data_IF_253918742683
#
_entry.id   IF_253918742683
#
_cell.length_a   1.000
_cell.length_b   1.000
_cell.length_c   1.000
_cell.angle_alpha   90.00
_cell.angle_beta   90.00
_cell.angle_gamma   90.00
#
_symmetry.space_group_name_H-M   'P 1'
#
loop_
_entity.id
_entity.type
_entity.pdbx_description
1 polymer ?
#
# COMPACT_ATOMS: atom_id res chain seq x y z
N UNK A 1 -34.29 34.53 26.67
CA UNK A 1 -33.93 32.90 26.43
C UNK A 1 -32.95 33.06 25.58
N UNK A 2 -31.95 32.77 25.97
CA UNK A 2 -30.43 32.73 24.79
C UNK A 2 -30.80 31.20 24.25
N UNK A 3 -31.08 31.24 22.98
CA UNK A 3 -30.34 30.27 21.90
C UNK A 3 -29.30 29.76 22.40
N UNK A 4 -28.77 28.43 22.51
CA UNK A 4 -27.02 27.84 22.72
C UNK A 4 -27.03 27.64 21.24
N UNK A 5 -26.38 28.46 20.61
CA UNK A 5 -25.76 28.19 19.56
C UNK A 5 -24.91 26.61 19.55
N UNK A 6 -25.61 25.74 19.48
CA UNK A 6 -25.11 24.51 19.05
C UNK A 6 -23.79 24.67 18.04
N UNK A 7 -22.23 24.35 18.96
CA UNK A 7 -21.17 24.66 18.38
C UNK A 7 -21.30 23.77 17.23
N UNK A 8 -20.98 24.08 15.99
CA UNK A 8 -21.20 22.90 15.17
C UNK A 8 -19.85 22.49 15.03
N UNK A 9 -19.78 21.46 15.36
CA UNK A 9 -18.88 19.94 15.55
C UNK A 9 -18.08 19.90 13.95
N UNK A 10 -16.72 20.47 14.00
CA UNK A 10 -15.92 20.28 12.23
C UNK A 10 -16.57 19.24 11.69
N UNK A 11 -16.60 18.83 10.80
CA UNK A 11 -17.10 18.27 9.57
C UNK A 11 -16.29 16.63 9.90
N UNK A 12 -14.77 16.63 9.97
CA UNK A 12 -13.99 15.77 10.36
C UNK A 12 -15.16 14.67 12.31
N UNK A 13 -15.33 15.17 12.98
CA UNK A 13 -15.82 14.71 14.24
C UNK A 13 -17.52 14.45 13.99
N UNK A 14 -17.94 14.94 13.17
CA UNK A 14 -19.74 14.27 12.76
C UNK A 14 -19.88 13.18 12.73
N UNK A 15 -21.21 12.70 13.26
CA UNK A 15 -21.60 11.29 13.59
C UNK A 15 -22.67 11.03 12.11
N UNK A 16 -22.57 10.40 11.33
CA UNK A 16 -23.42 10.37 10.29
C UNK A 16 -24.68 9.37 10.83
N UNK A 17 -25.41 9.40 10.20
CA UNK A 17 -26.78 7.92 10.40
C UNK A 17 -25.96 6.88 10.05
N UNK A 18 -26.03 5.64 11.05
CA UNK A 18 -25.18 4.49 11.02
C UNK A 18 -25.42 3.60 9.23
N UNK A 19 -26.55 3.98 8.80
CA UNK A 19 -26.44 3.34 7.47
C UNK A 19 -25.21 4.27 6.29
N UNK A 20 -25.74 5.36 6.30
CA UNK A 20 -24.98 6.37 5.82
C UNK A 20 -23.36 5.72 5.92
N UNK A 21 -23.17 5.12 7.22
CA UNK A 21 -21.80 5.30 8.03
C UNK A 21 -20.90 3.84 7.22
N UNK A 22 -22.25 3.21 7.01
CA UNK A 22 -21.55 1.47 6.64
C UNK A 22 -21.92 1.53 5.54
N UNK A 23 -22.50 2.27 4.67
CA UNK A 23 -22.31 2.44 2.75
C UNK A 23 -21.16 2.64 2.84
N UNK A 24 -21.02 4.50 3.10
CA UNK A 24 -19.27 5.12 3.01
C UNK A 24 -17.99 4.14 3.72
N UNK A 25 -18.42 3.39 4.71
CA UNK A 25 -17.43 2.56 5.04
C UNK A 25 -17.27 1.36 4.24
N UNK A 26 -17.91 0.80 3.60
CA UNK A 26 -17.79 -0.20 2.86
C UNK A 26 -17.30 0.22 1.14
N UNK A 27 -17.33 1.53 1.12
CA UNK A 27 -16.63 1.85 -0.01
C UNK A 27 -15.27 2.34 0.06
N UNK A 28 -15.10 3.14 1.47
CA UNK A 28 -13.32 2.77 1.58
C UNK A 28 -12.85 1.26 1.41
N UNK A 29 -13.68 0.42 1.97
CA UNK A 29 -13.14 -1.10 1.88
C UNK A 29 -13.05 -1.53 0.71
N UNK A 30 -14.16 -1.24 -0.14
CA UNK A 30 -13.34 -1.57 -1.65
C UNK A 30 -12.96 -1.13 -2.33
N UNK A 31 -12.94 0.15 -2.60
CA UNK A 31 -11.68 0.90 -2.49
C UNK A 31 -10.07 0.91 -2.40
N UNK A 32 -9.68 0.24 -1.30
CA UNK A 32 -8.12 -0.43 -0.96
C UNK A 32 -8.21 -1.81 -0.95
N UNK A 33 -9.42 -2.76 -1.15
CA UNK A 33 -9.28 -4.02 -0.78
C UNK A 33 -8.36 -4.82 -1.45
N UNK A 34 -8.29 -4.56 -3.00
CA UNK A 34 -7.44 -5.08 -3.57
C UNK A 34 -5.76 -4.64 -3.25
N UNK A 35 -5.56 -3.73 -2.86
CA UNK A 35 -3.94 -3.19 -2.27
C UNK A 35 -3.50 -3.92 -1.24
N UNK A 36 -4.97 -4.04 -0.15
CA UNK A 36 -4.61 -4.73 1.32
C UNK A 36 -4.20 -6.44 0.71
N UNK A 37 -5.02 -7.15 0.20
CA UNK A 37 -4.97 -8.29 -0.13
C UNK A 37 -4.03 -8.70 -1.53
N UNK A 38 -3.23 -7.78 -2.05
CA UNK A 38 -1.80 -7.90 -2.80
C UNK A 38 -1.06 -8.48 -2.40
N UNK A 39 -0.24 -7.78 -0.99
CA UNK A 39 0.83 -7.94 -0.49
C UNK A 39 1.06 -9.23 0.11
N UNK A 40 0.04 -9.86 0.96
CA UNK A 40 -0.05 -11.07 1.53
C UNK A 40 -0.24 -12.28 0.43
N UNK A 41 -0.74 -12.01 -0.75
CA UNK A 41 -0.48 -12.60 -1.91
C UNK A 41 1.16 -13.04 -2.32
N UNK A 42 1.62 -11.93 -2.52
CA UNK A 42 2.97 -11.95 -3.42
C UNK A 42 3.75 -12.64 -2.61
N UNK A 43 3.57 -11.96 -1.30
CA UNK A 43 5.10 -12.77 0.25
C UNK A 43 4.55 -13.93 0.28
N UNK A 44 3.29 -14.34 0.78
CA UNK A 44 2.63 -15.68 0.70
C UNK A 44 3.06 -17.05 -0.50
N UNK A 45 2.87 -16.36 -1.66
CA UNK A 45 2.92 -17.13 -3.36
C UNK A 45 4.47 -17.26 -3.16
N UNK A 46 5.40 -16.37 -2.90
CA UNK A 46 7.09 -15.93 -3.16
C UNK A 46 7.47 -17.50 -2.18
N UNK A 47 7.35 -17.19 -1.20
CA UNK A 47 7.37 -18.20 0.30
C UNK A 47 7.35 -19.51 0.11
N UNK A 48 6.29 -19.73 -0.69
CA UNK A 48 5.91 -21.55 -1.45
C UNK A 48 4.89 -21.81 -0.15
N UNK A 49 3.98 -21.09 0.03
CA UNK A 49 2.88 -20.86 1.12
C UNK A 49 1.61 -22.26 1.03
N UNK A 50 1.57 -22.75 1.45
CA UNK A 50 0.22 -23.71 0.95
C UNK A 50 -0.91 -23.16 1.13
N UNK A 51 -1.79 -23.43 0.22
CA UNK A 51 -3.55 -22.48 0.13
C UNK A 51 -4.19 -21.90 1.62
N UNK A 52 -4.29 -23.40 2.32
CA UNK A 52 -4.93 -22.85 3.63
C UNK A 52 -3.64 -21.74 4.48
N UNK A 53 -2.49 -21.64 4.10
CA UNK A 53 -1.54 -20.60 5.22
C UNK A 53 -1.29 -19.62 4.08
N UNK A 54 -1.84 -19.73 3.01
CA UNK A 54 -2.33 -18.25 2.57
C UNK A 54 -3.14 -17.84 2.50
N UNK A 55 -4.41 -18.49 3.06
CA UNK A 55 -6.24 -17.64 3.28
C UNK A 55 -5.38 -16.78 4.66
N UNK A 56 -4.99 -17.79 5.23
CA UNK A 56 -4.56 -17.56 6.57
C UNK A 56 -3.74 -15.85 6.70
N UNK A 57 -2.75 -15.89 5.90
CA UNK A 57 -2.14 -14.69 5.86
C UNK A 57 -2.80 -13.28 4.97
N UNK A 58 -3.90 -13.98 4.35
CA UNK A 58 -4.86 -12.46 3.99
C UNK A 58 -6.03 -12.42 5.05
N UNK A 59 -6.50 -12.90 5.71
CA UNK A 59 -7.03 -13.05 7.07
C UNK A 59 -6.34 -12.05 7.95
N UNK A 60 -5.30 -12.58 8.45
CA UNK A 60 -4.43 -11.53 8.98
C UNK A 60 -4.15 -10.17 8.83
N UNK A 61 -3.80 -10.40 7.05
CA UNK A 61 -3.89 -8.78 6.94
C UNK A 61 -4.37 -7.84 7.08
N UNK A 62 -6.27 -8.17 6.83
CA UNK A 62 -7.41 -7.71 6.57
C UNK A 62 -7.51 -7.43 8.33
N UNK A 63 -7.23 -8.48 9.22
CA UNK A 63 -7.41 -7.50 10.64
C UNK A 63 -6.29 -6.32 11.22
N UNK A 64 -5.38 -6.85 10.51
CA UNK A 64 -4.44 -5.72 11.08
C UNK A 64 -4.71 -4.53 10.49
N UNK A 65 -5.13 -4.81 9.40
CA UNK A 65 -5.54 -3.21 8.16
C UNK A 65 -6.69 -2.69 8.82
N UNK A 66 -7.49 -3.48 9.26
CA UNK A 66 -8.92 -3.07 10.41
C UNK A 66 -8.73 -2.12 11.64
N UNK A 67 -7.51 -2.78 12.40
CA UNK A 67 -7.44 -2.78 14.11
C UNK A 67 -6.18 -1.40 13.84
N UNK A 68 -5.40 -1.49 12.76
CA UNK A 68 -4.60 0.07 12.39
C UNK A 68 -5.66 0.96 11.87
N UNK A 69 -6.22 0.81 10.71
CA UNK A 69 -7.40 2.31 10.67
C UNK A 69 -8.36 2.34 11.92
N UNK A 70 -8.47 1.80 12.62
CA UNK A 70 -9.25 2.20 13.72
C UNK A 70 -8.17 3.03 14.80
N UNK A 71 -7.48 2.32 15.04
CA UNK A 71 -5.81 3.25 15.90
C UNK A 71 -5.76 4.29 15.31
N UNK A 72 -5.59 4.34 13.93
CA UNK A 72 -5.30 5.85 13.51
C UNK A 72 -6.70 6.66 13.45
N UNK A 73 -7.71 6.45 13.13
CA UNK A 73 -8.94 7.42 13.16
C UNK A 73 -9.62 7.59 14.10
N UNK A 74 -9.94 6.42 15.27
CA UNK A 74 -9.90 7.03 16.85
C UNK A 74 -9.16 7.95 17.50
N UNK A 75 -7.96 7.29 17.44
CA UNK A 75 -6.95 7.49 18.16
C UNK A 75 -7.11 7.00 20.03
N UNK A 76 -5.87 6.87 20.42
CA UNK A 76 -5.73 6.20 21.92
C UNK A 76 -4.51 7.30 22.68
N UNK A 77 -4.92 8.10 23.57
CA UNK A 77 -3.70 8.88 24.11
C UNK A 77 -3.19 10.31 22.94
N UNK A 78 -1.77 9.60 22.43
CA UNK A 78 -1.03 10.25 21.49
C UNK A 78 -0.71 9.60 20.28
N UNK A 79 -1.68 8.82 20.37
CA UNK A 79 -1.62 7.72 18.78
C UNK A 79 -2.53 7.76 17.98
N UNK A 80 -2.53 8.23 16.97
CA UNK A 80 -3.35 8.04 16.06
C UNK A 80 -3.55 9.55 15.31
N UNK A 81 -3.76 9.83 14.15
CA UNK A 81 -4.11 10.99 13.60
C UNK A 81 -5.20 12.06 13.72
N UNK A 82 -6.51 10.60 14.42
CA UNK A 82 -7.65 11.13 14.35
C UNK A 82 -7.88 12.04 12.72
N UNK A 83 -8.05 11.76 11.84
CA UNK A 83 -8.60 11.98 10.53
C UNK A 83 -9.16 10.90 9.74
N UNK A 84 -9.60 10.93 8.88
CA UNK A 84 -10.59 9.85 7.75
C UNK A 84 -9.43 9.20 6.60
N UNK A 85 -8.15 8.62 7.47
CA UNK A 85 -7.18 8.28 6.60
C UNK A 85 -6.87 6.33 7.65
N UNK A 86 -7.55 5.50 6.12
CA UNK A 86 -7.27 3.93 6.14
C UNK A 86 -6.09 3.69 5.86
N UNK A 87 -6.08 2.45 6.85
CA UNK A 87 -4.54 1.80 6.90
C UNK A 87 -4.16 0.39 6.26
N UNK A 88 -3.49 0.07 5.75
CA UNK A 88 -3.21 -1.26 4.80
C UNK A 88 -1.77 -1.45 5.11
N UNK A 89 -1.85 -2.78 4.10
CA UNK A 89 -0.46 -3.48 5.03
C UNK A 89 0.71 -2.70 3.02
N UNK A 90 1.77 -2.29 3.62
CA UNK A 90 2.38 -1.12 2.75
C UNK A 90 3.16 -2.07 1.63
N UNK A 91 2.88 -1.68 0.48
CA UNK A 91 3.82 -1.87 -0.41
C UNK A 91 5.11 -1.83 -0.53
N UNK A 92 5.56 -0.16 -0.20
CA UNK A 92 6.82 -0.09 0.12
C UNK A 92 7.80 -1.27 0.43
N UNK A 93 7.11 -2.34 1.61
CA UNK A 93 8.17 -3.24 2.27
C UNK A 93 8.17 -4.79 1.53
N UNK A 94 7.26 -4.72 0.34
CA UNK A 94 7.47 -6.21 -0.48
C UNK A 94 8.61 -6.32 -0.90
N UNK A 95 9.11 -5.28 -1.48
CA UNK A 95 10.86 -6.23 -1.77
C UNK A 95 11.70 -6.49 -1.02
N UNK A 96 11.61 -5.89 0.38
CA UNK A 96 12.39 -6.01 1.19
C UNK A 96 11.89 -7.51 2.33
N UNK A 97 10.76 -7.92 2.11
CA UNK A 97 10.77 -8.95 2.53
C UNK A 97 10.61 -10.11 1.77
N UNK A 98 10.53 -9.85 0.09
CA UNK A 98 10.88 -10.64 -0.56
C UNK A 98 12.21 -11.30 -0.58
N UNK A 99 13.49 -10.33 -0.54
CA UNK A 99 14.63 -10.85 -0.36
C UNK A 99 15.14 -11.06 1.38
N UNK A 100 14.55 -10.51 2.34
CA UNK A 100 14.59 -11.42 3.82
C UNK A 100 14.23 -12.82 3.75
N UNK A 101 13.08 -13.04 3.18
CA UNK A 101 12.39 -14.50 3.06
C UNK A 101 12.84 -15.32 2.20
N UNK A 102 13.36 -15.13 1.17
CA UNK A 102 14.38 -16.07 0.39
C UNK A 102 15.49 -16.01 1.10
N UNK A 103 15.59 -15.41 1.31
CA UNK A 103 17.33 -15.08 2.31
C UNK A 103 17.37 -16.67 3.10
N UNK A 104 16.14 -16.15 3.88
CA UNK A 104 16.08 -17.34 5.22
C UNK A 104 15.34 -18.95 4.67
N UNK A 105 15.22 -19.28 3.34
CA UNK A 105 15.36 -20.26 2.68
C UNK A 105 13.34 -20.27 2.31
N UNK A 106 12.99 -19.25 2.35
CA UNK A 106 11.48 -19.19 2.17
C UNK A 106 10.69 -19.94 3.37
N UNK A 107 9.65 -20.69 2.67
CA UNK A 107 8.20 -21.03 3.83
C UNK A 107 7.79 -20.15 5.46
N UNK A 108 8.38 -21.26 6.38
CA UNK A 108 7.69 -20.25 7.39
C UNK A 108 8.74 -19.56 8.34
N UNK A 109 9.92 -20.16 7.88
CA UNK A 109 11.32 -19.87 7.88
C UNK A 109 11.37 -18.00 7.31
N UNK A 110 10.92 -17.69 6.19
CA UNK A 110 11.03 -16.62 5.70
C UNK A 110 10.24 -15.92 6.16
N UNK A 111 9.32 -16.55 6.46
CA UNK A 111 7.71 -15.21 7.22
C UNK A 111 8.34 -14.97 8.58
N UNK A 112 9.50 -16.32 9.32
CA UNK A 112 9.43 -15.79 10.99
C UNK A 112 10.71 -14.53 10.83
N UNK A 113 11.80 -14.77 9.77
CA UNK A 113 12.96 -13.45 9.39
C UNK A 113 11.90 -12.09 9.06
N UNK A 114 11.18 -12.48 8.28
CA UNK A 114 10.45 -11.10 7.74
C UNK A 114 9.82 -10.30 9.20
N UNK A 115 8.91 -11.44 10.12
CA UNK A 115 8.41 -10.85 11.45
C UNK A 115 9.31 -10.62 11.86
N UNK A 116 10.36 -10.74 12.54
CA UNK A 116 11.20 -10.21 13.31
C UNK A 116 12.26 -8.86 12.70
N UNK A 117 12.46 -8.50 11.45
CA UNK A 117 12.76 -7.39 11.32
C UNK A 117 11.29 -6.54 10.78
N UNK A 118 10.13 -6.90 10.89
CA UNK A 118 9.35 -5.77 10.48
C UNK A 118 8.96 -5.65 12.31
N UNK A 119 8.98 -6.37 13.54
CA UNK A 119 8.90 -5.82 14.52
C UNK A 119 9.56 -5.09 15.00
N UNK A 120 11.05 -5.41 14.84
CA UNK A 120 12.17 -4.16 15.21
C UNK A 120 11.96 -2.65 14.32
N UNK A 121 11.88 -2.72 12.99
CA UNK A 121 11.82 -1.66 12.47
C UNK A 121 10.46 -0.95 12.94
N UNK A 122 9.43 -1.49 12.94
CA UNK A 122 8.08 -0.76 14.09
C UNK A 122 8.36 -0.03 15.16
N UNK A 123 9.26 -1.11 16.03
CA UNK A 123 9.80 -0.24 17.32
C UNK A 123 10.35 0.93 17.13
N UNK A 124 11.27 0.74 16.20
CA UNK A 124 12.38 1.78 15.47
C UNK A 124 11.86 3.00 15.22
N UNK A 125 10.62 2.77 14.37
CA UNK A 125 9.64 3.76 13.95
C UNK A 125 9.03 4.67 14.78
N UNK A 126 8.37 3.89 15.64
CA UNK A 126 7.75 4.39 16.94
C UNK A 126 8.80 5.35 17.91
N UNK A 127 9.85 4.88 18.08
CA UNK A 127 10.79 5.76 18.80
C UNK A 127 11.42 7.16 18.18
N UNK A 128 11.45 6.68 16.45
CA UNK A 128 11.78 8.45 16.07
C UNK A 128 10.60 8.99 15.58
N UNK A 129 9.27 8.52 15.50
CA UNK A 129 8.41 9.49 15.20
C UNK A 129 8.41 10.47 15.84
N UNK A 130 8.40 11.34 17.10
CA UNK A 130 8.77 12.31 17.39
C UNK A 130 9.94 13.28 16.93
N UNK A 131 10.82 12.77 16.37
CA UNK A 131 11.66 13.63 15.64
C UNK A 131 11.74 13.34 14.30
N UNK A 132 10.88 12.79 13.55
CA UNK A 132 11.28 12.14 12.13
C UNK A 132 10.76 13.60 11.26
N UNK A 133 9.97 14.00 12.06
CA UNK A 133 9.88 16.19 10.97
C UNK A 133 11.45 16.42 10.85
N UNK A 134 12.65 16.40 11.64
CA UNK A 134 13.83 16.27 11.59
C UNK A 134 14.34 16.02 10.20
N UNK A 135 13.79 14.83 10.15
CA UNK A 135 14.57 13.53 8.79
C UNK A 135 13.66 13.78 7.52
N UNK A 136 12.84 14.39 7.76
CA UNK A 136 11.79 14.56 6.47
C UNK A 136 12.70 15.73 5.23
N UNK A 137 13.58 16.22 5.56
CA UNK A 137 14.29 16.41 5.17
C UNK A 137 15.45 15.77 4.30
N UNK A 138 15.34 15.14 4.71
CA UNK A 138 16.28 13.48 3.86
C UNK A 138 15.68 13.06 2.54
N UNK A 139 14.45 13.02 2.84
CA UNK A 139 13.21 12.38 1.80
C UNK A 139 12.21 13.66 1.13
N UNK A 140 12.98 14.78 0.27
CA UNK A 140 12.33 15.71 -0.51
C UNK A 140 11.67 15.07 -1.90
N UNK A 141 10.49 15.72 -2.29
CA UNK A 141 10.23 15.21 -3.56
C UNK A 141 10.66 14.07 -4.74
N UNK A 142 11.89 14.64 -4.64
CA UNK A 142 12.84 13.84 -5.67
C UNK A 142 12.90 12.57 -5.37
N UNK A 143 13.26 12.71 -3.88
CA UNK A 143 13.78 11.30 -3.21
C UNK A 143 12.22 10.35 -2.80
N UNK A 144 11.34 10.59 -2.57
CA UNK A 144 10.34 10.07 -2.30
C UNK A 144 9.81 9.85 -3.67
N UNK A 145 9.29 10.72 -4.60
CA UNK A 145 9.13 10.42 -6.10
C UNK A 145 10.15 8.90 -6.56
N UNK A 146 11.20 8.95 -6.82
CA UNK A 146 12.41 8.51 -7.31
C UNK A 146 11.80 6.72 -6.04
N UNK A 147 11.17 6.41 -5.27
CA UNK A 147 11.02 5.46 -4.34
C UNK A 147 9.67 4.88 -4.61
N UNK A 148 8.85 5.98 -4.45
CA UNK A 148 7.11 5.28 -5.35
C UNK A 148 7.36 4.99 -6.61
N UNK A 149 7.87 5.45 -7.57
CA UNK A 149 8.14 5.07 -9.37
C UNK A 149 8.65 3.44 -9.13
N UNK A 150 9.91 3.27 -8.01
CA UNK A 150 10.33 2.07 -8.08
C UNK A 150 9.95 0.72 -7.25
N UNK A 151 9.09 1.40 -6.40
CA UNK A 151 7.95 0.62 -5.96
C UNK A 151 7.49 -0.23 -6.94
N UNK A 152 6.84 0.66 -7.42
CA UNK A 152 5.79 -0.29 -8.78
C UNK A 152 6.72 -0.68 -9.61
N UNK A 153 7.69 -0.07 -10.13
CA UNK A 153 8.58 -1.22 -10.82
C UNK A 153 8.88 -2.18 -10.65
N UNK A 154 9.25 -2.38 -9.45
CA UNK A 154 9.90 -3.81 -8.11
C UNK A 154 8.60 -4.59 -8.09
N UNK A 155 7.61 -4.26 -8.43
CA UNK A 155 6.41 -5.47 -8.24
C UNK A 155 6.03 -5.63 -9.95
N UNK A 156 5.84 -5.32 -10.70
CA UNK A 156 5.65 -5.55 -12.36
C UNK A 156 5.97 -7.37 -12.98
N UNK A 157 7.76 -7.83 -11.99
CA UNK A 157 7.73 -8.94 -12.38
C UNK A 157 7.06 -9.75 -11.84
N UNK A 158 6.48 -9.52 -10.51
CA UNK A 158 5.20 -10.39 -9.97
C UNK A 158 4.32 -10.53 -10.99
N UNK A 159 3.83 -9.22 -11.37
CA UNK A 159 2.29 -9.38 -12.14
C UNK A 159 2.81 -10.15 -13.54
N UNK A 160 3.60 -9.87 -14.08
CA UNK A 160 4.31 -11.41 -15.27
C UNK A 160 4.21 -12.45 -14.47
N UNK A 161 5.02 -12.55 -14.12
CA UNK A 161 4.99 -14.27 -13.50
C UNK A 161 3.34 -14.52 -13.33
N UNK A 162 2.77 -13.94 -12.60
CA UNK A 162 1.22 -14.32 -12.49
C UNK A 162 0.55 -14.45 -13.71
N UNK A 163 0.82 -13.38 -14.60
CA UNK A 163 0.14 -13.41 -15.69
C UNK A 163 0.50 -14.37 -16.83
N UNK A 164 1.61 -15.38 -16.31
CA UNK A 164 2.29 -16.21 -16.95
C UNK A 164 1.64 -17.86 -16.68
N UNK A 165 0.90 -17.26 -15.62
CA UNK A 165 0.46 -18.51 -14.86
C UNK A 165 1.07 -19.22 -13.59
N UNK A 166 1.87 -18.40 -12.96
CA UNK A 166 2.87 -19.02 -12.05
C UNK A 166 4.50 -19.26 -12.43
N UNK A 167 5.42 -18.41 -11.93
CA UNK A 167 7.19 -18.67 -12.32
C UNK A 167 7.26 -20.20 -11.76
N UNK A 168 7.74 -21.02 -12.69
CA UNK A 168 8.42 -22.27 -12.29
C UNK A 168 7.12 -22.89 -12.64
N UNK A 169 5.94 -23.00 -12.97
CA UNK A 169 5.11 -24.02 -13.56
C UNK A 169 5.29 -24.60 -14.61
N UNK A 170 4.66 -25.64 -14.97
CA UNK A 170 5.16 -26.23 -16.37
C UNK A 170 4.63 -25.64 -17.36
N UNK A 171 3.61 -25.19 -16.86
CA UNK A 171 2.22 -24.45 -17.88
C UNK A 171 2.90 -22.86 -17.84
N UNK A 172 4.17 -22.05 -17.35
CA UNK A 172 4.30 -20.92 -17.43
C UNK A 172 4.35 -20.41 -19.11
N UNK A 173 3.40 -19.42 -19.69
CA UNK A 173 4.09 -18.48 -20.46
C UNK A 173 2.28 -19.13 -21.35
N UNK A 174 1.81 -20.11 -21.25
CA UNK A 174 0.89 -20.65 -21.62
C UNK A 174 -0.18 -19.38 -22.23
N UNK A 175 -0.54 -19.61 -23.62
CA UNK A 175 -1.19 -18.60 -24.03
C UNK A 175 -2.57 -18.58 -23.52
N UNK A 176 -3.65 -19.03 -22.98
CA UNK A 176 -4.93 -19.20 -21.76
C UNK A 176 -4.15 -18.79 -20.90
N UNK A 177 -3.48 -18.41 -20.03
CA UNK A 177 -2.97 -18.04 -18.89
C UNK A 177 -2.83 -16.31 -19.44
N UNK A 178 -1.97 -16.19 -20.35
CA UNK A 178 -1.33 -14.89 -20.83
C UNK A 178 -3.43 -13.74 -21.47
N UNK A 179 -3.82 -15.12 -22.35
CA UNK A 179 -5.32 -13.90 -22.79
C UNK A 179 -5.97 -13.98 -21.60
N UNK A 180 -6.16 -14.75 -20.35
CA UNK A 180 -6.99 -14.40 -19.26
C UNK A 180 -6.50 -13.17 -18.59
N UNK A 181 -5.12 -13.55 -18.21
CA UNK A 181 -4.52 -12.15 -17.82
C UNK A 181 -4.66 -10.84 -18.72
N UNK A 182 -4.75 -10.46 -19.86
CA UNK A 182 -4.85 -9.51 -20.90
C UNK A 182 -6.48 -9.42 -20.54
N UNK A 183 -7.60 -10.45 -20.62
CA UNK A 183 -8.94 -10.48 -20.69
C UNK A 183 -9.00 -9.36 -19.12
N UNK A 184 -8.37 -10.05 -18.05
CA UNK A 184 -8.82 -9.00 -16.87
C UNK A 184 -8.05 -7.72 -16.73
N UNK A 185 -7.12 -7.21 -17.51
CA UNK A 185 -6.38 -6.29 -17.75
C UNK A 185 -7.59 -5.18 -18.75
N UNK A 186 -8.72 -5.84 -19.66
CA UNK A 186 -9.26 -4.85 -20.31
C UNK A 186 -10.01 -4.79 -19.94
N UNK A 187 -10.71 -6.19 -19.19
CA UNK A 187 -11.70 -5.05 -18.22
C UNK A 187 -11.85 -4.48 -16.58
N UNK A 188 -10.64 -4.40 -16.48
CA UNK A 188 -10.63 -3.02 -15.76
C UNK A 188 -10.23 -1.49 -16.38
N UNK A 189 -9.59 -1.79 -17.42
CA UNK A 189 -9.45 -0.57 -18.50
C UNK A 189 -10.82 -0.26 -18.87
N UNK A 190 -11.74 -0.95 -19.67
CA UNK A 190 -12.92 -0.56 -19.52
C UNK A 190 -13.61 -0.02 -18.48
N UNK A 191 -13.58 -0.82 -17.49
CA UNK A 191 -14.32 0.18 -16.05
C UNK A 191 -13.80 1.12 -15.99
N UNK A 192 -12.52 1.76 -15.58
CA UNK A 192 -11.73 3.19 -15.74
C UNK A 192 -12.62 3.70 -16.78
N UNK A 193 -12.57 3.22 -18.32
CA UNK A 193 -12.87 4.26 -19.42
C UNK A 193 -14.49 4.39 -19.43
N UNK A 194 -15.28 3.58 -19.21
CA UNK A 194 -16.62 3.57 -19.35
C UNK A 194 -17.55 3.77 -17.64
N UNK A 195 -17.18 3.79 -16.84
CA UNK A 195 -17.96 3.59 -15.33
C UNK A 195 -17.15 4.88 -14.78
N UNK A 196 -18.15 5.77 -14.61
CA UNK A 196 -17.77 7.74 -14.19
C UNK A 196 -17.77 6.82 -12.78
N UNK A 197 -17.43 7.46 -11.23
CA UNK A 197 -17.26 7.94 -10.41
C UNK A 197 -16.84 6.79 -9.31
N UNK A 198 -17.48 6.19 -8.84
CA UNK A 198 -16.79 5.32 -7.73
C UNK A 198 -16.91 4.10 -8.30
N UNK A 199 -17.55 3.61 -9.47
CA UNK A 199 -17.05 2.52 -9.97
C UNK A 199 -15.76 2.25 -10.86
N UNK A 200 -15.22 3.24 -11.05
CA UNK A 200 -13.59 3.47 -11.82
C UNK A 200 -12.73 3.16 -10.61
N UNK A 201 -12.53 3.50 -9.19
CA UNK A 201 -12.38 3.54 -8.52
C UNK A 201 -12.37 2.15 -7.70
N UNK A 202 -13.21 1.22 -7.60
CA UNK A 202 -13.54 0.07 -7.81
C UNK A 202 -12.96 -1.23 -8.60
N UNK A 203 -12.48 -0.43 -10.10
CA UNK A 203 -12.48 -1.18 -11.09
C UNK A 203 -10.99 -2.31 -11.21
N UNK A 204 -10.11 -2.68 -10.22
CA UNK A 204 -9.38 -3.53 -9.93
C UNK A 204 -9.83 -4.46 -9.41
N UNK A 205 -10.42 -4.35 -8.32
CA UNK A 205 -11.62 -5.06 -7.15
C UNK A 205 -12.60 -6.04 -8.12
N UNK A 206 -13.77 -5.05 -8.99
CA UNK A 206 -14.50 -5.46 -9.73
C UNK A 206 -13.58 -6.63 -10.84
N UNK A 207 -12.37 -6.01 -11.52
CA UNK A 207 -11.53 -6.77 -12.47
C UNK A 207 -11.56 -8.28 -11.94
N UNK A 208 -10.78 -8.56 -10.65
CA UNK A 208 -10.57 -9.59 -10.11
C UNK A 208 -11.96 -10.18 -10.09
N UNK A 209 -12.77 -10.06 -9.39
CA UNK A 209 -14.14 -10.76 -9.26
C UNK A 209 -14.75 -11.39 -10.70
N UNK A 210 -14.58 -9.97 -11.64
CA UNK A 210 -14.99 -10.47 -13.29
C UNK A 210 -14.13 -11.53 -14.33
N UNK A 211 -12.97 -11.20 -13.91
CA UNK A 211 -11.30 -12.33 -14.67
C UNK A 211 -12.01 -13.36 -13.66
N UNK A 212 -12.25 -13.71 -12.50
CA UNK A 212 -12.31 -14.72 -11.94
C UNK A 212 -13.83 -15.29 -12.58
N UNK A 213 -14.89 -14.74 -12.83
CA UNK A 213 -15.74 -15.16 -13.39
C UNK A 213 -15.62 -15.97 -14.76
N UNK A 214 -14.93 -15.22 -15.86
CA UNK A 214 -14.52 -15.72 -16.72
C UNK A 214 -13.37 -16.81 -17.18
N UNK A 215 -12.81 -16.83 -15.39
CA UNK A 215 -11.78 -17.87 -15.85
C UNK A 215 -12.48 -19.57 -15.07
N UNK A 216 -14.11 -19.20 -14.34
CA UNK A 216 -14.34 -20.29 -13.94
C UNK A 216 -15.09 -21.16 -14.83
N UNK A 217 -15.57 -21.07 -16.05
CA UNK A 217 -16.07 -21.90 -17.38
C UNK A 217 -14.85 -23.01 -18.03
N UNK A 218 -13.74 -22.23 -17.45
CA UNK A 218 -12.57 -22.93 -18.46
C UNK A 218 -11.65 -24.16 -16.78
N UNK A 219 -12.34 -24.01 -16.15
CA UNK A 219 -12.11 -24.78 -15.08
C UNK A 219 -10.45 -24.64 -14.43
N UNK A 220 -10.47 -23.62 -14.36
CA UNK A 220 -9.22 -22.54 -13.37
C UNK A 220 -9.29 -21.88 -12.48
N UNK A 221 -10.88 -22.14 -11.89
CA UNK A 221 -11.15 -21.64 -10.42
C UNK A 221 -11.20 -23.26 -9.70
N UNK A 222 -10.74 -23.41 -8.53
CA UNK A 222 -11.01 -24.39 -7.89
C UNK A 222 -11.81 -23.73 -6.41
N UNK A 223 -13.49 -24.30 -6.47
CA UNK A 223 -13.81 -23.65 -4.98
C UNK A 223 -14.08 -25.00 -4.07
N UNK A 224 -13.62 -26.13 -4.30
CA UNK A 224 -13.82 -27.29 -3.71
C UNK A 224 -13.35 -26.82 -1.88
N UNK A 225 -12.04 -26.09 -2.31
CA UNK A 225 -11.14 -25.87 -1.12
C UNK A 225 -11.72 -24.83 0.30
N UNK A 226 -12.86 -23.94 -0.91
CA UNK A 226 -13.42 -23.32 0.18
C UNK A 226 -14.23 -23.76 1.65
N UNK A 227 -15.12 -24.93 0.89
CA UNK A 227 -15.98 -25.53 2.05
C UNK A 227 -15.06 -25.79 2.95
N UNK A 228 -13.69 -26.27 2.89
CA UNK A 228 -12.99 -26.75 4.34
C UNK A 228 -12.61 -25.56 5.28
N UNK A 229 -12.78 -24.50 4.61
CA UNK A 229 -11.65 -23.54 5.72
C UNK A 229 -13.18 -22.89 6.97
N UNK A 230 -13.21 -22.69 8.05
CA UNK A 230 -13.83 -21.94 9.04
C UNK A 230 -14.78 -20.71 8.75
N UNK A 231 -15.56 -21.06 9.34
CA UNK A 231 -16.80 -19.52 9.42
C UNK A 231 -15.71 -18.54 10.00
N UNK A 232 -15.50 -18.99 11.44
CA UNK A 232 -14.94 -17.71 12.37
C UNK A 232 -13.32 -18.43 12.49
N UNK A 233 -12.33 -17.73 12.30
CA UNK A 233 -11.27 -17.68 13.39
C UNK A 233 -10.30 -16.30 13.65
N UNK A 234 -9.46 -16.61 14.55
CA UNK A 234 -8.75 -15.51 15.12
C UNK A 234 -7.22 -15.82 14.80
N UNK A 235 -6.62 -14.50 14.15
CA UNK A 235 -5.42 -14.89 14.34
C UNK A 235 -4.45 -15.07 15.33
N UNK A 236 -3.93 -16.32 15.62
CA UNK A 236 -2.76 -16.50 16.71
C UNK A 236 -1.88 -16.28 16.56
N UNK A 237 -0.84 -15.92 18.05
CA UNK A 237 0.57 -15.53 17.63
C UNK A 237 1.27 -16.54 17.30
N UNK A 238 2.49 -15.95 16.67
CA UNK A 238 3.39 -16.92 16.12
C UNK A 238 2.91 -18.00 15.33
N UNK A 239 1.86 -18.04 14.91
CA UNK A 239 1.05 -19.02 14.11
C UNK A 239 2.85 -20.48 13.02
N UNK A 240 3.35 -19.18 12.50
CA UNK A 240 4.42 -19.69 11.74
C UNK A 240 5.53 -20.09 12.69
N UNK A 241 5.47 -19.78 13.79
CA UNK A 241 6.91 -19.80 14.62
C UNK A 241 7.88 -19.00 15.25
N UNK A 242 8.68 -18.60 15.73
CA UNK A 242 9.05 -17.58 16.73
C UNK A 242 9.40 -16.76 15.97
N UNK A 243 9.75 -15.23 16.04
CA UNK A 243 10.60 -14.17 14.92
C UNK A 243 11.63 -14.63 15.31
N UNK A 244 12.24 -14.24 13.72
CA UNK A 244 14.39 -14.66 13.79
C UNK A 244 14.44 -13.14 13.71
N UNK A 245 15.65 -13.12 14.11
CA UNK A 245 16.31 -11.54 14.42
C UNK A 245 17.70 -11.66 13.80
N UNK A 246 17.39 -10.87 12.42
CA UNK A 246 18.34 -10.99 11.93
C UNK A 246 19.15 -9.73 11.57
N UNK A 247 20.40 -9.47 11.89
CA UNK A 247 20.91 -7.67 11.79
C UNK A 247 20.52 -6.88 10.14
N UNK A 248 21.13 -7.53 9.35
CA UNK A 248 20.66 -7.23 8.00
C UNK A 248 19.24 -7.04 7.29
N UNK A 249 18.41 -7.87 7.77
CA UNK A 249 16.81 -8.22 7.61
C UNK A 249 16.00 -6.60 8.39
N UNK A 250 17.26 -6.51 9.69
CA UNK A 250 16.41 -5.45 10.61
C UNK A 250 16.94 -3.91 9.96
N UNK A 251 17.86 -4.39 9.40
CA UNK A 251 18.51 -2.56 8.81
C UNK A 251 17.72 -2.74 7.36
N UNK A 252 17.47 -3.76 6.38
CA UNK A 252 16.77 -2.91 5.19
C UNK A 252 15.47 -3.03 5.64
N UNK A 253 14.48 -3.54 6.30
CA UNK A 253 12.91 -3.20 7.12
C UNK A 253 13.27 -2.01 7.84
N UNK A 254 14.12 -1.60 8.55
CA UNK A 254 14.21 0.08 9.38
C UNK A 254 14.50 0.64 8.44
N UNK A 255 15.52 0.67 6.67
CA UNK A 255 15.15 1.66 5.55
C UNK A 255 14.15 1.87 5.04
N UNK A 256 12.91 0.46 4.93
CA UNK A 256 11.49 0.69 4.58
C UNK A 256 10.80 1.43 5.07
N UNK A 257 10.83 1.09 6.74
CA UNK A 257 10.07 2.00 7.63
C UNK A 257 9.96 3.10 7.30
N UNK A 258 11.65 3.93 7.36
CA UNK A 258 11.90 5.34 6.95
C UNK A 258 10.68 5.61 5.65
N UNK A 259 10.80 5.07 4.94
CA UNK A 259 10.29 5.68 3.80
C UNK A 259 8.60 5.33 3.76
N UNK A 260 7.82 4.44 4.32
CA UNK A 260 6.85 4.13 4.87
C UNK A 260 6.67 5.48 5.68
N UNK A 261 7.12 5.76 6.67
CA UNK A 261 6.91 6.94 7.51
C UNK A 261 6.74 8.27 6.71
N UNK A 262 7.65 8.35 5.43
CA UNK A 262 7.37 9.76 4.62
C UNK A 262 6.12 9.78 4.25
N UNK A 263 5.83 8.65 3.24
CA UNK A 263 4.61 8.16 2.91
C UNK A 263 3.31 8.27 3.48
N UNK A 264 3.53 8.02 5.07
CA UNK A 264 1.59 8.39 5.84
C UNK A 264 2.15 9.30 5.85
N UNK A 265 3.37 10.60 6.39
CA UNK A 265 3.16 11.97 6.79
C UNK A 265 2.77 12.52 5.01
N UNK A 266 2.85 12.39 4.31
CA UNK A 266 2.20 13.03 2.88
C UNK A 266 1.19 12.83 2.78
N UNK A 267 0.45 11.49 3.57
CA UNK A 267 -1.17 11.29 3.61
C UNK A 267 -2.19 11.86 4.37
N UNK A 268 -1.26 11.95 5.23
CA UNK A 268 -2.01 13.01 7.06
C UNK A 268 -2.21 14.35 6.38
N UNK A 269 -0.78 14.97 5.76
CA UNK A 269 -0.83 16.42 5.28
C UNK A 269 -2.05 16.27 4.47
N UNK A 270 -2.26 15.50 3.37
CA UNK A 270 -3.26 15.50 2.06
C UNK A 270 -4.47 15.76 2.58
N UNK A 271 -5.11 14.90 3.74
CA UNK A 271 -6.13 14.11 3.90
C UNK A 271 -6.25 15.84 5.05
N UNK A 272 -5.46 16.33 5.46
CA UNK A 272 -5.42 17.64 6.34
C UNK A 272 -6.57 18.98 5.71
N UNK A 273 -5.66 18.66 4.51
CA UNK A 273 -5.87 19.93 3.27
C UNK A 273 -7.25 19.69 2.87
N UNK A 274 -7.84 18.84 2.65
CA UNK A 274 -8.82 17.73 2.01
C UNK A 274 -10.08 18.22 2.70
N UNK A 275 -10.11 18.07 4.40
CA UNK A 275 -10.94 18.13 4.92
C UNK A 275 -11.21 19.18 5.77
N UNK A 276 -9.96 20.26 5.15
CA UNK A 276 -10.05 21.65 6.39
C UNK A 276 -9.36 21.76 7.10
N UNK A 277 -8.83 20.93 7.72
CA UNK A 277 -7.89 21.13 8.99
C UNK A 277 -6.38 20.71 8.83
N UNK A 278 -5.81 21.25 8.26
CA UNK A 278 -4.14 21.65 8.43
C UNK A 278 -3.69 20.59 9.28
N UNK A 279 -2.93 19.60 8.95
CA UNK A 279 -2.15 18.60 9.99
C UNK A 279 -1.39 19.17 10.63
N UNK A 280 -1.28 19.66 11.89
CA UNK A 280 0.06 20.23 12.94
C UNK A 280 1.30 18.86 13.20
N UNK A 281 2.14 18.87 13.36
CA UNK A 281 3.22 18.01 14.26
C UNK A 281 2.71 17.04 14.85
N UNK A 282 1.94 17.36 16.01
CA UNK A 282 1.20 16.35 16.42
C UNK A 282 0.49 15.48 16.00
N UNK A 283 -0.24 16.38 14.94
CA UNK A 283 -1.12 15.08 14.36
C UNK A 283 -0.23 14.14 13.68
N UNK A 284 0.35 14.49 12.55
CA UNK A 284 1.93 13.73 12.20
C UNK A 284 2.57 13.12 13.15
N UNK A 285 2.96 13.05 14.20
CA UNK A 285 3.61 11.81 15.42
C UNK A 285 2.19 11.30 15.62
N UNK A 286 1.60 11.31 15.98
CA UNK A 286 0.19 11.05 16.56
C UNK A 286 0.05 9.75 15.62
N UNK A 287 -0.10 10.12 14.13
CA UNK A 287 -0.36 9.32 13.06
C UNK A 287 0.62 8.00 12.42
N UNK A 288 1.66 8.49 12.71
CA UNK A 288 2.86 7.95 12.58
C UNK A 288 3.26 7.01 13.82
N UNK A 289 3.00 7.24 15.08
CA UNK A 289 3.07 6.35 16.14
C UNK A 289 2.04 5.07 15.83
N UNK A 290 0.81 5.40 15.20
CA UNK A 290 -0.62 4.69 15.08
C UNK A 290 -0.04 3.78 14.11
N UNK A 291 0.87 3.67 12.51
CA UNK A 291 1.17 2.87 12.23
C UNK A 291 2.40 1.91 12.34
N UNK A 292 3.19 2.35 13.07
CA UNK A 292 4.65 1.82 13.61
C UNK A 292 4.40 1.24 14.51
N UNK A 293 3.49 1.31 15.75
CA UNK A 293 3.01 0.09 16.61
C UNK A 293 2.07 -0.60 15.87
N UNK A 294 0.81 -0.07 15.07
CA UNK A 294 0.53 -1.55 14.20
C UNK A 294 1.21 -2.32 13.75
N UNK A 295 2.13 -1.68 13.09
CA UNK A 295 3.21 -2.87 11.85
C UNK A 295 4.27 -3.26 13.36
N UNK A 296 4.21 -2.78 14.29
CA UNK A 296 5.11 -3.35 15.77
C UNK A 296 4.21 -5.15 15.83
N UNK A 297 3.20 -4.81 16.08
CA UNK A 297 2.38 -5.75 16.54
C UNK A 297 1.44 -6.52 15.44
N UNK A 298 1.24 -6.05 14.31
CA UNK A 298 1.31 -6.99 12.86
C UNK A 298 2.44 -8.09 12.96
N UNK A 299 3.67 -7.67 12.67
CA UNK A 299 4.98 -8.66 12.68
C UNK A 299 4.42 -9.51 14.14
N UNK A 300 4.50 -9.09 15.53
CA UNK A 300 4.76 -9.82 16.22
C UNK A 300 3.77 -10.72 16.98
N UNK A 301 2.75 -10.11 16.84
CA UNK A 301 1.16 -10.78 17.17
C UNK A 301 0.34 -11.58 16.19
N UNK A 302 -0.06 -10.39 14.70
CA UNK A 302 -0.59 -11.14 14.35
C UNK A 302 -0.55 -11.61 13.08
N UNK A 303 0.85 -11.88 12.93
CA UNK A 303 1.15 -12.53 11.57
C UNK A 303 0.76 -11.97 10.17
N UNK A 304 1.07 -10.59 10.18
CA UNK A 304 0.97 -9.53 9.11
C UNK A 304 2.20 -8.98 8.82
N UNK A 305 1.93 -7.49 7.96
CA UNK A 305 3.16 -7.30 7.68
C UNK A 305 3.75 -5.45 7.63
N UNK A 306 3.89 -4.66 7.74
CA UNK A 306 4.18 -3.37 7.53
C UNK A 306 2.92 -2.68 7.11
N UNK A 307 2.79 -1.53 8.06
CA UNK A 307 1.05 -0.95 7.36
C UNK A 307 1.55 0.49 7.11
N UNK A 308 0.62 0.85 6.24
CA UNK A 308 0.98 2.51 5.70
C UNK A 308 -0.49 3.10 5.51
N UNK A 309 -0.24 4.80 5.78
CA UNK A 309 -1.62 5.37 5.38
C UNK A 309 -1.96 4.63 3.51
N UNK A 310 -3.43 4.87 3.01
CA UNK A 310 -3.38 4.47 1.74
C UNK A 310 -3.99 5.48 1.30
N UNK A 311 -3.05 6.17 -0.03
CA UNK A 311 -3.60 7.60 -0.37
C UNK A 311 -4.87 7.31 -1.47
N UNK A 312 -5.40 6.41 -1.98
CA UNK A 312 -6.46 6.24 -2.76
C UNK A 312 -7.89 6.68 -1.92
N UNK A 313 -7.97 6.24 -0.66
CA UNK A 313 -8.61 6.69 0.35
C UNK A 313 -8.86 8.20 0.89
N UNK A 314 -7.42 9.11 0.53
CA UNK A 314 -7.60 10.33 0.73
C UNK A 314 -8.44 10.78 -0.43
N UNK A 315 -8.41 10.22 -1.88
CA UNK A 315 -8.81 10.79 -2.61
C UNK A 315 -10.27 10.28 -2.90
N UNK A 316 -10.77 9.49 -2.35
CA UNK A 316 -12.35 9.01 -1.71
C UNK A 316 -13.38 10.54 -0.98
N UNK A 317 -12.12 10.74 0.13
CA UNK A 317 -12.50 11.74 0.88
C UNK A 317 -12.79 12.94 0.16
N UNK A 318 -11.98 13.32 -0.57
CA UNK A 318 -11.66 14.44 -1.74
C UNK A 318 -12.67 14.39 -2.76
N UNK A 319 -13.02 13.51 -3.61
CA UNK A 319 -14.47 13.43 -4.35
C UNK A 319 -15.63 13.24 -3.45
N UNK A 320 -15.83 12.51 -2.72
CA UNK A 320 -16.89 12.24 -1.64
C UNK A 320 -17.28 13.62 -0.79
N UNK A 321 -16.84 13.98 -0.40
CA UNK A 321 -16.86 15.51 0.19
C UNK A 321 -17.18 14.58 1.73
N UNK A 322 -17.42 13.60 2.09
CA UNK A 322 -17.75 13.04 2.90
C UNK A 322 -16.57 12.49 4.36
N UNK A 323 -16.51 13.75 4.77
CA UNK A 323 -15.39 14.06 5.77
C UNK A 323 -15.26 13.37 7.36
N UNK A 324 -16.23 12.44 7.21
CA UNK A 324 -15.83 11.99 8.56
C UNK A 324 -15.10 11.21 9.22
N UNK A 325 -14.20 10.75 10.35
CA UNK A 325 -13.43 9.98 10.73
C UNK A 325 -14.09 8.94 10.96
N UNK A 326 -15.40 8.92 11.34
CA UNK A 326 -15.58 7.90 11.93
C UNK A 326 -16.32 6.92 11.23
N UNK A 327 -16.63 7.48 9.82
CA UNK A 327 -17.48 6.59 8.50
C UNK A 327 -15.76 5.72 8.12
N UNK A 328 -14.66 6.47 8.29
CA UNK A 328 -13.49 5.42 8.08
C UNK A 328 -13.56 4.65 9.20
N UNK A 329 -13.29 4.74 10.39
CA UNK A 329 -13.61 3.87 11.69
C UNK A 329 -14.56 2.89 11.12
N UNK A 330 -15.91 3.06 10.97
CA UNK A 330 -16.99 1.64 10.83
C UNK A 330 -15.96 1.04 9.34
N UNK A 331 -15.19 1.63 8.65
CA UNK A 331 -14.40 0.83 7.73
C UNK A 331 -13.42 -0.06 7.59
N UNK A 332 -12.83 0.04 9.43
CA UNK A 332 -11.65 -0.50 10.09
C UNK A 332 -12.66 -1.87 10.76
N UNK A 333 -13.91 -1.66 11.22
CA UNK A 333 -14.94 -2.68 12.10
C UNK A 333 -15.14 -3.64 11.04
N UNK A 334 -15.76 -3.18 9.66
CA UNK A 334 -15.91 -4.02 8.63
C UNK A 334 -14.61 -4.91 8.16
N UNK A 335 -13.00 -4.57 7.75
CA UNK A 335 -12.39 -4.66 8.06
C UNK A 335 -11.71 -5.90 8.81
N UNK A 336 -12.48 -5.42 10.14
CA UNK A 336 -12.10 -6.67 11.45
C UNK A 336 -12.66 -7.77 11.16
N UNK A 337 -14.27 -7.35 10.73
CA UNK A 337 -14.77 -8.31 10.53
C UNK A 337 -14.77 -9.40 9.16
N UNK A 338 -14.59 -9.38 8.33
CA UNK A 338 -13.43 -9.62 7.01
C UNK A 338 -12.51 -10.37 7.33
N UNK A 339 -11.33 -10.04 8.45
CA UNK A 339 -10.16 -10.47 8.75
C UNK A 339 -10.86 -11.87 10.00
N UNK A 340 -11.65 -12.02 10.57
CA UNK A 340 -12.24 -13.08 11.29
C UNK A 340 -13.21 -14.01 10.47
N UNK A 341 -13.05 -14.02 9.14
CA UNK A 341 -13.93 -14.74 8.56
C UNK A 341 -12.58 -15.79 7.52
N UNK A 342 -12.43 -16.46 7.73
CA UNK A 342 -11.11 -17.67 6.77
C UNK A 342 -11.75 -17.86 5.65
N UNK A 343 -12.86 -17.96 5.41
CA UNK A 343 -13.51 -17.96 3.88
C UNK A 343 -13.22 -16.83 3.01
N UNK A 344 -13.37 -16.02 3.55
CA UNK A 344 -12.84 -14.85 2.75
C UNK A 344 -11.72 -14.82 2.38
N UNK A 345 -10.81 -15.57 2.90
CA UNK A 345 -9.25 -15.37 2.78
C UNK A 345 -9.40 -16.43 1.96
N UNK A 346 -9.93 -17.66 1.74
CA UNK A 346 -9.74 -19.18 0.88
C UNK A 346 -10.54 -18.32 -0.42
N UNK A 347 -11.85 -17.74 -0.40
CA UNK A 347 -12.22 -17.08 -1.88
C UNK A 347 -10.80 -16.32 -2.58
N UNK A 348 -10.70 -15.14 -2.01
CA UNK A 348 -9.13 -14.66 -2.31
C UNK A 348 -8.03 -15.38 -2.96
N UNK A 349 -7.55 -16.33 -2.18
CA UNK A 349 -6.86 -17.50 -2.44
C UNK A 349 -7.23 -18.20 -3.46
N UNK A 350 -8.21 -18.58 -3.96
CA UNK A 350 -8.54 -19.19 -5.02
C UNK A 350 -8.88 -18.49 -6.31
N UNK A 351 -8.31 -17.03 -6.15
CA UNK A 351 -8.27 -16.44 -7.72
C UNK A 351 -7.47 -16.84 -8.79
N UNK A 352 -7.74 -17.32 -9.50
CA UNK A 352 -6.37 -17.61 -10.42
C UNK A 352 -5.28 -16.83 -10.58
N UNK A 353 -4.05 -17.26 -10.61
CA UNK A 353 -2.92 -16.33 -10.63
C UNK A 353 -2.62 -15.74 -12.20
N UNK A 354 -3.20 -16.20 -13.42
CA UNK A 354 -3.34 -14.76 -14.31
C UNK A 354 -4.42 -13.58 -13.97
N UNK A 355 -5.76 -13.91 -13.62
CA UNK A 355 -6.31 -13.02 -12.83
C UNK A 355 -5.92 -11.95 -11.87
N UNK A 356 -4.77 -12.73 -11.03
CA UNK A 356 -4.03 -11.50 -10.09
C UNK A 356 -2.95 -11.11 -11.04
N UNK A 357 -2.78 -11.19 -12.26
CA UNK A 357 -1.51 -11.11 -13.06
C UNK A 357 -1.77 -10.02 -13.67
N UNK A 358 -3.02 -9.92 -14.38
CA UNK A 358 -3.68 -8.66 -15.20
C UNK A 358 -4.20 -7.39 -14.23
N UNK A 359 -4.70 -8.35 -13.32
CA UNK A 359 -5.06 -6.93 -11.97
C UNK A 359 -3.68 -6.32 -11.46
N UNK A 360 -3.13 -6.96 -11.15
CA UNK A 360 -1.34 -6.72 -10.81
C UNK A 360 -1.11 -5.41 -11.76
N UNK A 361 -0.51 -5.68 -12.62
CA UNK A 361 -0.59 -4.78 -13.70
C UNK A 361 -0.99 -3.51 -13.52
N UNK A 362 -2.23 -3.35 -13.79
CA UNK A 362 -3.14 -2.11 -13.36
C UNK A 362 -2.68 -1.67 -12.14
N UNK A 363 -2.94 -2.49 -11.03
CA UNK A 363 -2.60 -1.41 -9.52
C UNK A 363 -0.71 -1.29 -9.91
N UNK A 364 -0.27 -2.44 -9.86
CA UNK A 364 1.54 -1.56 -10.12
C UNK A 364 2.21 -0.67 -10.70
N UNK A 365 1.40 -0.59 -11.78
CA UNK A 365 1.92 0.13 -13.00
C UNK A 365 1.05 2.23 -12.35
N UNK A 366 -0.56 1.65 -12.19
CA UNK A 366 -0.79 2.87 -11.00
C UNK A 366 -0.10 3.25 -10.03
N UNK A 367 0.92 2.84 -9.00
CA UNK A 367 2.04 2.84 -8.61
C UNK A 367 3.10 3.74 -9.03
N UNK A 368 3.97 2.85 -9.92
CA UNK A 368 5.18 3.75 -10.37
C UNK A 368 4.63 4.53 -11.14
N UNK A 369 3.51 4.77 -12.20
CA UNK A 369 2.90 6.69 -12.48
C UNK A 369 3.01 7.45 -11.37
N UNK A 370 2.02 6.99 -10.25
CA UNK A 370 2.48 8.20 -9.16
C UNK A 370 3.18 8.51 -8.71
N UNK A 371 4.61 7.63 -8.58
CA UNK A 371 6.34 8.13 -8.46
C UNK A 371 6.00 8.81 -9.46
N UNK A 372 5.89 8.81 -11.02
CA UNK A 372 6.59 9.48 -12.16
C UNK A 372 5.87 10.96 -11.62
N UNK A 373 4.21 10.94 -11.16
CA UNK A 373 3.49 12.15 -11.03
C UNK A 373 4.02 12.92 -9.83
N UNK A 374 4.61 12.76 -9.44
CA UNK A 374 5.48 13.20 -8.12
C UNK A 374 6.68 13.69 -8.22
N UNK A 375 8.10 12.95 -9.27
CA UNK A 375 8.90 13.97 -10.16
C UNK A 375 8.40 15.23 -11.24
N UNK A 376 7.48 14.74 -11.59
CA UNK A 376 7.06 15.81 -12.82
C UNK A 376 6.76 17.23 -11.70
N UNK A 377 6.89 17.16 -10.66
CA UNK A 377 6.53 18.21 -9.43
C UNK A 377 7.94 18.87 -8.82
N UNK A 378 9.02 18.33 -9.50
CA UNK A 378 10.45 18.18 -8.98
C UNK A 378 10.71 19.77 -10.04
N UNK A 379 11.44 20.71 -9.88
CA UNK A 379 12.73 21.37 -10.39
C UNK A 379 13.76 20.57 -10.83
N UNK A 380 13.97 20.64 -12.18
CA UNK A 380 15.28 20.26 -12.83
C UNK A 380 16.07 21.06 -13.72
N UNK A 381 15.49 22.37 -13.39
CA UNK A 381 16.52 23.20 -14.20
C UNK A 381 17.08 23.76 -13.28
N UNK A 382 18.84 23.97 -13.73
CA UNK A 382 19.59 24.39 -13.13
C UNK A 382 20.21 23.53 -12.32
N UNK A 383 19.65 22.50 -11.41
CA UNK A 383 19.80 21.39 -10.46
C UNK A 383 20.47 20.18 -11.01
N UNK A 384 20.87 19.23 -10.08
CA UNK A 384 21.21 17.79 -9.92
C UNK A 384 20.39 16.93 -9.70
N UNK A 385 18.69 17.15 -9.80
CA UNK A 385 17.70 16.20 -9.39
C UNK A 385 17.77 15.23 -10.34
N UNK A 386 17.79 15.59 -11.82
CA UNK A 386 17.73 14.61 -12.74
C UNK A 386 18.82 13.63 -12.69
N UNK A 387 20.51 13.80 -12.47
CA UNK A 387 21.17 12.82 -12.39
C UNK A 387 20.35 12.00 -10.49
N UNK A 388 20.16 12.45 -9.83
CA UNK A 388 19.50 11.98 -8.66
C UNK A 388 18.35 10.59 -8.84
N UNK A 389 17.31 11.23 -9.91
CA UNK A 389 16.45 10.66 -9.90
C UNK A 389 17.10 9.16 -11.45
N UNK A 390 18.35 9.36 -11.62
CA UNK A 390 18.35 8.57 -12.79
C UNK A 390 19.44 7.28 -12.42
N UNK A 391 20.86 7.84 -11.73
CA UNK A 391 20.94 7.00 -11.10
C UNK A 391 20.36 5.89 -9.98
N UNK A 392 19.52 6.91 -8.85
CA UNK A 392 18.52 6.03 -7.68
C UNK A 392 17.88 5.03 -8.54
N UNK A 393 17.03 5.22 -9.98
CA UNK A 393 15.76 3.95 -10.30
C UNK A 393 17.13 3.30 -11.11
N UNK A 394 17.76 3.90 -11.72
CA UNK A 394 19.31 2.39 -11.94
C UNK A 394 19.56 1.72 -10.99
N UNK A 395 19.54 1.77 -10.17
CA UNK A 395 20.31 1.26 -8.70
C UNK A 395 18.89 0.26 -8.11
N UNK A 396 17.61 1.21 -8.30
CA UNK A 396 16.32 0.21 -7.91
C UNK A 396 15.95 -0.82 -8.50
N UNK A 397 16.35 -0.68 -10.05
CA UNK A 397 15.68 -1.83 -10.91
C UNK A 397 17.07 -2.65 -10.89
N UNK A 398 18.45 -2.62 -11.29
CA UNK A 398 19.58 -3.20 -11.26
C UNK A 398 19.45 -5.47 -10.69
N UNK A 399 18.70 -5.13 -9.25
CA UNK A 399 18.72 -6.50 -9.11
C UNK A 399 17.31 -7.19 -9.52
N UNK A 400 16.54 -6.03 -10.20
CA UNK A 400 15.47 -7.11 -11.18
C UNK A 400 16.03 -7.51 -12.30
N UNK A 401 16.27 -6.56 -12.91
CA UNK A 401 17.17 -6.62 -14.84
C UNK A 401 18.52 -7.87 -13.82
N UNK A 402 18.66 -8.01 -13.40
CA UNK A 402 20.01 -8.98 -12.80
C UNK A 402 20.45 -9.48 -11.63
N UNK A 403 19.32 -10.52 -11.38
CA UNK A 403 19.21 -10.94 -9.94
C UNK A 403 20.29 -11.85 -9.04
N UNK A 404 21.64 -11.96 -10.06
CA UNK A 404 22.36 -12.23 -9.53
C UNK A 404 23.77 -11.57 -9.23
N UNK A 405 23.66 -10.47 -9.72
CA UNK A 405 24.51 -9.46 -9.67
C UNK A 405 24.96 -8.89 -8.74
N UNK A 406 24.93 -9.15 -7.62
CA UNK A 406 25.21 -8.99 -6.18
C UNK A 406 25.50 -10.49 -5.55
N UNK A 407 25.84 -11.73 -5.74
CA UNK A 407 26.02 -13.09 -5.81
C UNK A 407 26.91 -13.42 -4.81
N UNK A 408 28.09 -12.31 -5.37
CA UNK A 408 29.67 -12.61 -4.61
C UNK A 408 29.74 -11.71 -3.40
N UNK A 409 28.61 -10.72 -2.83
CA UNK A 409 28.78 -10.05 -2.01
C UNK A 409 28.60 -10.88 -0.68
N UNK A 410 28.75 -9.63 0.21
CA UNK A 410 28.18 -10.93 1.65
C UNK A 410 26.90 -10.94 2.48
N UNK A 411 26.48 -11.50 2.65
CA UNK A 411 24.77 -11.62 2.90
C UNK A 411 23.90 -11.07 3.32
N UNK A 412 24.58 -9.92 4.29
CA UNK A 412 24.01 -9.00 4.73
C UNK A 412 23.96 -7.63 3.46
N UNK A 413 25.10 -7.51 2.65
CA UNK A 413 24.55 -6.97 1.61
C UNK A 413 23.66 -7.15 0.75
N UNK A 414 23.87 -8.38 0.19
CA UNK A 414 22.73 -9.27 -0.80
C UNK A 414 21.42 -8.33 -0.10
N UNK A 415 21.22 -8.51 1.10
CA UNK A 415 19.40 -8.69 1.54
C UNK A 415 19.43 -7.12 1.84
N UNK A 416 20.01 -5.83 1.95
CA UNK A 416 19.87 -4.79 1.74
C UNK A 416 19.33 -4.29 0.10
N UNK A 417 20.26 -4.68 -0.63
CA UNK A 417 20.78 -4.30 -2.14
C UNK A 417 20.22 -5.27 -3.14
N UNK A 418 19.57 -6.51 -2.23
CA UNK A 418 18.56 -7.01 -3.30
C UNK A 418 17.32 -6.62 -3.13
N UNK A 419 17.06 -6.00 -2.49
CA UNK A 419 16.15 -4.66 -2.33
C UNK A 419 16.14 -3.43 -3.12
N UNK A 420 15.54 -3.40 -4.21
CA UNK A 420 15.66 -2.68 -5.40
C UNK A 420 15.12 -1.46 -4.30
N UNK A 421 14.09 -1.48 -3.60
CA UNK A 421 13.28 -0.46 -2.81
C UNK A 421 14.28 0.20 -2.01
N UNK A 422 15.51 -0.29 -1.14
CA UNK A 422 16.33 0.02 -0.30
C UNK A 422 17.42 0.48 -1.07
N UNK A 423 17.60 0.13 -2.16
CA UNK A 423 18.85 0.56 -2.84
C UNK A 423 18.63 1.78 -3.83
N UNK A 424 17.43 1.98 -4.26
CA UNK A 424 17.12 3.01 -4.85
C UNK A 424 16.81 4.32 -3.51
N UNK A 425 16.66 4.04 -2.38
CA UNK A 425 15.91 4.73 -1.01
C UNK A 425 17.93 5.48 -0.61
N UNK A 426 18.49 4.44 -0.68
CA UNK A 426 19.59 4.82 0.12
C UNK A 426 20.41 5.87 -0.80
N UNK A 427 20.41 5.01 -2.74
CA UNK A 427 20.72 6.02 -3.12
C UNK A 427 20.37 7.24 -3.48
N UNK A 428 19.15 7.50 -3.45
CA UNK A 428 18.14 8.92 -3.60
C UNK A 428 18.45 10.21 -2.81
N UNK A 429 18.68 9.51 -1.11
CA UNK A 429 18.98 10.17 0.13
C UNK A 429 20.40 10.51 0.00
N UNK A 430 21.72 9.32 -0.36
CA UNK A 430 22.99 9.65 -0.53
C UNK A 430 23.28 10.91 -1.64
N UNK A 431 22.66 10.65 -2.99
CA UNK A 431 23.15 11.74 -4.03
C UNK A 431 21.91 12.45 -3.85
N UNK A 432 20.49 12.84 -2.82
CA UNK A 432 20.10 14.25 -2.57
C UNK A 432 21.17 15.35 -1.28
N UNK A 433 22.04 14.57 -0.73
CA UNK A 433 22.67 14.99 0.36
C UNK A 433 24.17 15.59 -0.51
N UNK A 434 24.61 14.58 -1.01
CA UNK A 434 25.54 14.66 -1.94
C UNK A 434 25.67 16.43 -2.89
N UNK A 435 24.52 15.99 -3.18
CA UNK A 435 24.39 17.80 -3.99
C UNK A 435 23.43 18.69 -3.72
N UNK A 436 22.45 18.37 -3.56
CA UNK A 436 21.16 19.30 -2.78
C UNK A 436 21.93 19.97 -1.12
N UNK A 437 22.50 19.00 -0.37
CA UNK A 437 23.28 19.32 0.48
C UNK A 437 21.77 19.22 1.84
N UNK A 438 21.82 19.93 2.76
CA UNK A 438 21.06 19.77 3.88
C UNK A 438 20.18 21.27 3.78
N UNK A 439 19.55 21.69 2.44
CA UNK A 439 18.93 22.39 2.09
C UNK A 439 17.30 22.31 2.72
N UNK A 440 16.43 23.37 3.76
CA UNK A 440 15.81 23.18 4.02
C UNK A 440 14.66 23.88 2.69
N UNK A 441 14.35 24.04 1.93
CA UNK A 441 13.70 24.26 0.92
C UNK A 441 12.30 23.03 1.30
N UNK A 442 11.30 24.29 1.48
CA UNK A 442 9.98 23.40 3.14
C UNK A 442 8.74 23.11 1.78
N UNK A 443 9.29 22.19 0.63
CA UNK A 443 7.99 21.77 -0.01
C UNK A 443 7.45 20.10 0.43
N UNK A 444 6.56 20.56 1.03
CA UNK A 444 6.07 19.25 1.82
C UNK A 444 6.20 18.35 0.91
N UNK A 445 6.15 16.57 1.60
CA UNK A 445 6.14 15.48 0.73
C UNK A 445 4.86 15.54 0.34
N UNK A 446 5.22 14.72 -1.04
CA UNK A 446 3.97 14.90 -2.02
C UNK A 446 3.61 13.62 -1.49
N UNK A 447 1.61 13.30 -1.35
CA UNK A 447 1.00 12.07 -1.22
C UNK A 447 0.74 11.56 -2.46
N UNK A 448 1.21 10.37 -2.42
CA UNK A 448 1.04 9.26 -3.63
C UNK A 448 -0.83 9.27 -4.11
N UNK A 449 -1.30 10.13 -4.59
CA UNK A 449 -3.04 10.28 -5.02
C UNK A 449 -2.95 8.60 -5.81
N UNK A 450 -3.74 8.27 -5.40
CA UNK A 450 -4.48 7.33 -6.39
C UNK A 450 -4.50 8.13 -7.95
N UNK A 451 -5.15 7.11 -8.96
CA UNK A 451 -5.58 7.72 -10.06
C UNK A 451 -6.76 8.71 -9.98
N UNK A 452 -6.56 9.89 -10.34
CA UNK A 452 -7.86 10.73 -10.12
C UNK A 452 -8.23 10.54 -12.01
N UNK A 453 -9.78 10.10 -11.53
CA UNK A 453 -10.41 10.17 -12.89
C UNK A 453 -10.75 11.61 -13.57
N UNK A 454 -10.47 11.56 -15.44
CA UNK A 454 -9.92 12.71 -15.57
C UNK A 454 -11.21 13.95 -15.38
N UNK A 455 -10.06 14.62 -14.90
CA UNK A 455 -11.01 16.30 -15.33
C UNK A 455 -11.01 16.57 -16.84
N UNK A 456 -12.20 16.63 -16.81
CA UNK A 456 -12.64 17.06 -18.47
C UNK A 456 -12.50 18.12 -18.37
N UNK A 457 -11.42 19.01 -19.72
CA UNK A 457 -11.47 20.36 -19.17
C UNK A 457 -12.94 20.90 -19.52
N UNK A 458 -13.65 21.93 -18.58
CA UNK A 458 -14.12 22.39 -18.73
C UNK A 458 -14.16 23.35 -20.46
N UNK A 459 -14.85 22.94 -21.41
CA UNK A 459 -14.89 23.06 -22.70
C UNK A 459 -15.42 24.23 -22.75
N UNK A 460 -15.33 25.33 -22.80
CA UNK A 460 -16.20 27.01 -23.40
C UNK A 460 -17.40 27.48 -22.65
N UNK A 461 -17.79 27.91 -21.88
CA UNK A 461 -18.12 29.04 -21.88
C UNK A 461 -18.89 29.97 -22.74
N UNK A 462 -19.39 29.98 -23.69
CA UNK A 462 -19.40 30.89 -24.73
C UNK A 462 -20.11 32.67 -24.10
N UNK A 463 -19.39 33.55 -23.89
CA UNK A 463 -19.41 34.90 -23.90
C UNK A 463 -20.76 35.66 -24.00
N UNK A 464 -21.70 35.68 -23.12
CA UNK A 464 -22.33 37.01 -23.03
C UNK A 464 -22.10 38.12 -23.38
N UNK A 465 -22.76 38.49 -25.23
CA UNK A 465 -22.84 39.85 -25.48
C UNK A 465 -23.61 40.54 -24.78
N UNK A 466 -22.71 41.47 -23.61
CA UNK A 466 -23.52 42.84 -23.44
C UNK A 466 -24.01 43.94 -24.55
N UNK A 467 -25.45 43.99 -24.89
CA UNK A 467 -25.95 44.55 -25.77
C UNK A 467 -26.34 46.10 -24.47
N UNK A 468 -26.17 47.12 -25.24
CA UNK A 468 -26.72 48.22 -24.80
C UNK A 468 -25.60 49.26 -24.46
#
# INVERSE_FOLDING_TARGET
MAEATKEQRHPVDQVLPAGQMVVYGLQHVMSMYAGVVAVPLIVGSAMGLPFGELAYLLTAALLVSGLATLLQTLGIWRIGARQPLVQGTSFAAVASMLAIGKGAGGGAAGLTAIYGAVIVAGVVGFLLAPVFNRLLHLFPPVVTGVVITVIGISLLPVSFGWAGGGTGTPNFGDPANIALAAVTLLIILAIYRFLPGFLSRVAILAGLVLGTLVAWPFGKVDFSRIGQAQWFAVSTPFHFGPPQFEIAAIVSMVIVMLVIMTETTADILAIGEVIGRPADGRTVVGGLRADTLATTISGGLLNGFPVSAFAQNVGLVAITGIKSRFVVAVSGIILVALGLVPKLGAIIASIPLPVLGGAGLALFGTVAASGIRALSRVDYDGTSNIIIVAVSIAMGVLPIASPTFYEHFPSWFQTIFDSGISAAALTAVLLNLLFNGTRRDAEAPIAAEGPTPGVVPDEDVPGGRSAG
#
